data_IF_295603229223
#
_entry.id   IF_295603229223
#
_cell.length_a   1.000
_cell.length_b   1.000
_cell.length_c   1.000
_cell.angle_alpha   90.00
_cell.angle_beta   90.00
_cell.angle_gamma   90.00
#
_symmetry.space_group_name_H-M   'P 1'
#
loop_
_entity.id
_entity.type
_entity.pdbx_description
1 polymer ?
#
# COMPACT_ATOMS: atom_id res chain seq x y z
N UNK A 1 15.12 -10.19 37.70
CA UNK A 1 16.02 -10.04 36.89
C UNK A 1 15.83 -9.83 35.08
N UNK A 2 15.85 -8.72 34.60
CA UNK A 2 15.70 -8.90 32.94
C UNK A 2 17.07 -8.41 32.59
N UNK A 3 17.62 -9.67 31.90
CA UNK A 3 18.32 -9.60 31.18
C UNK A 3 18.53 -7.60 30.17
N UNK A 4 19.51 -7.59 30.21
CA UNK A 4 19.97 -6.97 29.01
C UNK A 4 19.77 -7.17 27.76
N UNK A 5 18.54 -6.11 27.02
CA UNK A 5 18.35 -6.96 25.73
C UNK A 5 19.17 -6.03 24.70
N UNK A 6 19.79 -6.90 23.93
CA UNK A 6 21.17 -6.59 22.85
C UNK A 6 21.02 -5.37 22.33
N UNK A 7 22.14 -4.13 22.19
CA UNK A 7 21.83 -2.78 21.68
C UNK A 7 21.63 -3.54 20.03
N UNK A 8 20.30 -2.75 19.48
CA UNK A 8 19.85 -3.39 18.07
C UNK A 8 21.26 -2.91 16.63
N UNK A 9 21.36 -3.48 16.22
CA UNK A 9 22.61 -3.65 15.21
C UNK A 9 22.29 -2.38 14.50
N UNK A 10 23.15 -1.55 14.10
CA UNK A 10 23.40 -0.60 13.23
C UNK A 10 22.27 -0.81 11.84
N UNK A 11 21.42 -0.61 11.76
CA UNK A 11 20.83 -0.51 10.59
C UNK A 11 19.95 -1.48 10.46
N UNK A 12 19.38 -2.12 11.60
CA UNK A 12 18.34 -2.84 11.82
C UNK A 12 17.12 -2.01 12.26
N UNK A 13 15.84 -2.85 11.61
CA UNK A 13 14.41 -1.75 12.19
C UNK A 13 14.25 -1.33 13.20
N UNK A 14 14.94 -2.59 14.70
CA UNK A 14 14.51 -1.72 15.88
C UNK A 14 15.96 -0.82 16.32
N UNK A 15 16.79 -0.45 15.49
CA UNK A 15 17.80 0.59 15.15
C UNK A 15 16.85 1.67 15.07
N UNK A 16 16.49 1.57 13.90
CA UNK A 16 15.85 3.20 12.78
C UNK A 16 14.52 3.64 14.24
N UNK A 17 13.86 2.20 14.62
CA UNK A 17 12.56 2.37 15.71
C UNK A 17 13.10 3.52 17.39
N UNK A 18 14.19 2.77 17.43
CA UNK A 18 15.37 3.63 18.44
C UNK A 18 15.90 4.85 18.11
N UNK A 19 16.04 5.56 16.91
CA UNK A 19 16.68 6.88 16.27
C UNK A 19 14.91 7.70 16.46
N UNK A 20 13.93 7.25 15.98
CA UNK A 20 12.75 7.80 15.77
C UNK A 20 12.26 8.65 17.15
N UNK A 21 12.73 8.18 18.34
CA UNK A 21 12.68 8.49 19.48
C UNK A 21 13.35 9.54 19.90
N UNK A 22 14.46 9.78 19.41
CA UNK A 22 15.60 10.67 20.03
C UNK A 22 15.48 11.81 19.12
N UNK A 23 14.44 11.85 18.51
CA UNK A 23 14.30 13.92 18.16
C UNK A 23 14.51 13.84 16.28
N UNK A 24 13.65 14.58 15.46
CA UNK A 24 13.47 15.06 14.33
C UNK A 24 14.66 14.53 13.81
N UNK A 25 15.84 15.32 13.78
CA UNK A 25 16.38 15.50 13.19
C UNK A 25 17.25 14.23 12.99
N UNK A 26 17.60 13.16 14.10
CA UNK A 26 18.41 12.31 14.28
C UNK A 26 17.63 11.22 13.39
N UNK A 27 16.27 11.32 13.42
CA UNK A 27 15.07 10.19 12.68
C UNK A 27 15.42 10.46 11.17
N UNK A 28 15.03 11.70 10.64
CA UNK A 28 15.85 12.10 8.99
C UNK A 28 16.47 11.38 8.70
N UNK A 29 18.17 11.72 9.45
CA UNK A 29 19.13 10.81 9.24
C UNK A 29 19.23 9.57 9.48
N UNK A 30 18.55 8.72 10.37
CA UNK A 30 18.26 7.34 10.18
C UNK A 30 17.70 6.63 9.68
N UNK A 31 16.30 7.46 8.80
CA UNK A 31 15.86 7.35 7.52
C UNK A 31 16.73 7.49 6.65
N UNK A 32 16.79 8.68 5.92
CA UNK A 32 17.82 8.60 4.60
C UNK A 32 18.75 7.94 4.50
N UNK A 33 19.47 7.01 5.56
CA UNK A 33 20.28 6.10 5.58
C UNK A 33 19.79 5.16 5.36
N UNK A 34 18.95 4.43 5.59
CA UNK A 34 18.46 3.41 5.82
C UNK A 34 17.01 2.96 4.95
N UNK A 35 16.13 3.50 4.12
CA UNK A 35 15.42 3.51 3.36
C UNK A 35 15.62 3.42 1.98
N UNK A 36 14.83 2.84 1.17
CA UNK A 36 15.13 2.94 -0.05
C UNK A 36 15.28 3.71 -1.10
N UNK A 37 16.36 4.11 -1.68
CA UNK A 37 16.81 5.44 -3.03
C UNK A 37 15.79 6.05 -3.02
N UNK A 38 14.66 5.22 -3.95
CA UNK A 38 13.93 6.22 -4.56
C UNK A 38 13.16 7.01 -3.44
N UNK A 39 12.58 6.43 -2.45
CA UNK A 39 12.16 7.04 -0.66
C UNK A 39 12.50 7.94 -0.16
N UNK A 40 13.36 8.35 -0.58
CA UNK A 40 14.24 9.85 0.21
C UNK A 40 13.64 11.57 -0.21
N UNK A 41 12.97 11.73 -1.28
CA UNK A 41 12.32 12.95 -1.33
C UNK A 41 11.06 12.70 -0.33
N UNK A 42 10.48 11.21 0.08
CA UNK A 42 9.01 11.36 1.10
C UNK A 42 9.51 11.92 2.44
N UNK A 43 10.85 11.91 3.14
CA UNK A 43 11.43 11.64 3.78
C UNK A 43 11.53 12.98 4.48
N UNK A 44 10.61 13.79 5.08
CA UNK A 44 9.93 14.65 5.78
C UNK A 44 10.03 14.88 7.24
N UNK A 45 10.22 16.45 7.64
CA UNK A 45 9.92 16.25 9.06
C UNK A 45 8.70 15.54 9.55
N UNK A 46 7.44 16.51 8.53
CA UNK A 46 6.28 16.07 8.75
C UNK A 46 5.98 14.49 8.84
N UNK A 47 6.39 13.37 7.48
CA UNK A 47 6.60 12.07 7.94
C UNK A 47 6.75 11.66 8.90
N UNK A 48 7.97 11.82 9.59
CA UNK A 48 8.67 11.85 10.97
C UNK A 48 7.45 12.25 12.40
N UNK A 49 6.89 13.19 12.28
CA UNK A 49 6.16 13.60 13.32
C UNK A 49 4.32 12.49 13.36
N UNK A 50 4.12 12.25 12.08
CA UNK A 50 3.12 10.80 11.43
C UNK A 50 3.92 9.60 12.10
N UNK A 51 4.95 9.00 12.03
CA UNK A 51 5.26 7.91 12.59
C UNK A 51 5.46 7.72 14.22
N UNK A 52 5.86 9.03 14.97
CA UNK A 52 5.34 8.98 16.18
C UNK A 52 4.52 9.13 16.51
N UNK A 53 3.43 9.45 15.40
CA UNK A 53 1.84 9.39 16.22
C UNK A 53 1.29 8.14 16.56
N UNK A 54 1.70 6.82 15.23
CA UNK A 54 1.54 5.85 15.24
C UNK A 54 1.99 4.78 16.60
N UNK A 55 1.27 3.57 16.82
CA UNK A 55 0.95 2.90 17.82
C UNK A 55 2.87 1.75 17.11
N UNK A 56 3.35 1.21 18.05
CA UNK A 56 4.14 0.39 17.99
C UNK A 56 4.52 -0.31 16.42
N UNK A 57 3.04 -1.30 16.08
CA UNK A 57 3.16 -2.10 15.43
C UNK A 57 3.04 -1.50 13.79
N UNK A 58 2.18 -0.43 14.01
CA UNK A 58 2.08 0.37 12.78
C UNK A 58 3.50 1.09 12.43
N UNK A 59 4.13 1.53 13.34
CA UNK A 59 5.66 2.41 13.27
C UNK A 59 6.39 1.00 12.35
N UNK A 60 6.72 0.07 12.73
CA UNK A 60 6.60 -1.46 12.52
C UNK A 60 6.80 -1.61 10.70
N UNK A 61 5.49 -1.38 10.21
CA UNK A 61 4.65 -1.81 9.07
C UNK A 61 5.32 -0.34 8.44
N UNK A 62 5.24 0.79 8.70
CA UNK A 62 5.49 1.93 8.13
C UNK A 62 7.03 1.53 7.72
N UNK A 63 7.92 1.33 8.79
CA UNK A 63 9.41 1.03 8.50
C UNK A 63 9.34 -0.21 7.80
N UNK A 64 8.59 -1.02 7.31
CA UNK A 64 9.06 -2.35 6.36
C UNK A 64 8.15 -1.83 5.15
N UNK A 65 7.78 -0.86 5.14
CA UNK A 65 7.04 -0.36 3.85
C UNK A 65 8.07 0.74 3.45
N UNK A 66 8.76 1.66 3.76
CA UNK A 66 9.68 2.32 3.41
C UNK A 66 11.51 2.22 3.20
N UNK A 67 11.53 0.71 3.48
CA UNK A 67 12.79 -0.41 3.10
C UNK A 67 12.18 -0.96 1.96
N UNK A 68 11.32 -0.72 1.12
CA UNK A 68 10.84 -1.25 -0.15
C UNK A 68 10.71 -0.35 -1.14
N UNK A 69 10.84 -0.55 -2.95
CA UNK A 69 10.92 0.39 -3.97
C UNK A 69 9.44 1.34 -3.96
N UNK A 70 9.43 1.77 -4.73
CA UNK A 70 8.19 3.08 -4.38
C UNK A 70 7.27 2.15 -5.36
N UNK A 71 5.72 2.18 -5.12
CA UNK A 71 4.72 1.42 -5.96
C UNK A 71 4.08 2.42 -7.10
N UNK A 72 4.26 1.91 -8.14
CA UNK A 72 3.91 2.46 -9.09
C UNK A 72 1.70 2.36 -10.10
N UNK A 73 1.31 3.09 -10.66
CA UNK A 73 0.36 2.20 -11.22
C UNK A 73 0.23 3.10 -12.85
N UNK A 74 -0.35 2.73 -13.92
CA UNK A 74 -0.26 3.39 -15.31
C UNK A 74 -2.00 3.55 -15.63
N UNK A 75 -1.91 4.75 -16.50
CA UNK A 75 -3.25 4.94 -17.06
C UNK A 75 -3.67 4.11 -18.18
N UNK A 76 -5.28 3.62 -18.14
CA UNK A 76 -5.54 2.85 -19.28
C UNK A 76 -5.38 3.33 -21.00
N UNK A 77 -4.49 2.89 -21.61
CA UNK A 77 -4.55 3.33 -22.87
C UNK A 77 -5.19 2.46 -24.26
N UNK A 78 -4.57 2.60 -25.72
CA UNK A 78 -5.21 2.03 -27.05
C UNK A 78 -4.19 0.78 -27.10
N UNK A 79 -3.14 0.46 -26.07
CA UNK A 79 -2.42 -0.70 -25.90
C UNK A 79 -2.77 -1.76 -24.31
N UNK A 80 -3.72 -1.30 -23.89
CA UNK A 80 -3.86 -2.58 -22.65
C UNK A 80 -5.14 -3.45 -23.45
N UNK A 81 -4.50 -4.47 -22.61
CA UNK A 81 -4.68 -5.74 -22.24
C UNK A 81 -6.25 -5.80 -21.40
N UNK A 82 -7.12 -6.22 -21.83
CA UNK A 82 -8.25 -6.65 -20.95
C UNK A 82 -8.72 -8.41 -21.55
N UNK A 83 -8.81 -8.24 -19.81
CA UNK A 83 -9.19 -10.04 -19.80
C UNK A 83 -10.21 -10.07 -19.47
N UNK A 84 -11.08 -10.98 -19.90
CA UNK A 84 -12.29 -11.35 -18.93
C UNK A 84 -12.01 -12.69 -17.79
N UNK A 85 -12.24 -12.15 -16.50
CA UNK A 85 -12.30 -12.88 -15.60
C UNK A 85 -13.87 -12.70 -14.62
N UNK A 86 -13.71 -13.24 -13.46
CA UNK A 86 -14.80 -13.81 -12.56
C UNK A 86 -14.14 -12.75 -11.35
N UNK A 87 -15.57 -12.44 -10.57
CA UNK A 87 -14.77 -12.51 -9.06
C UNK A 87 -16.11 -13.00 -8.70
N UNK A 88 -15.67 -13.76 -7.14
CA UNK A 88 -16.64 -13.85 -6.26
C UNK A 88 -16.25 -13.52 -5.06
N UNK A 89 -17.41 -12.49 -4.41
CA UNK A 89 -17.27 -12.46 -2.85
C UNK A 89 -17.15 -13.51 -1.94
N UNK A 90 -16.24 -13.37 -1.01
CA UNK A 90 -15.80 -14.40 -0.13
C UNK A 90 -16.98 -14.53 0.81
N UNK A 91 -17.95 -13.61 1.35
CA UNK A 91 -18.85 -13.50 2.54
C UNK A 91 -20.36 -14.19 1.92
N UNK A 92 -20.65 -13.80 1.08
CA UNK A 92 -22.14 -14.06 0.17
C UNK A 92 -21.96 -14.85 -1.03
N UNK A 93 -20.40 -15.23 -1.56
CA UNK A 93 -20.52 -16.04 -2.88
C UNK A 93 -21.15 -15.31 -3.87
N UNK A 94 -21.32 -14.41 -4.22
CA UNK A 94 -22.30 -13.65 -5.36
C UNK A 94 -20.78 -13.39 -6.25
N UNK A 95 -21.33 -14.25 -7.59
CA UNK A 95 -19.80 -13.85 -9.04
C UNK A 95 -20.39 -12.32 -9.67
N UNK A 96 -19.07 -11.64 -10.30
CA UNK A 96 -19.34 -10.77 -11.16
C UNK A 96 -18.63 -11.30 -12.22
N UNK A 97 -18.57 -10.96 -13.47
CA UNK A 97 -18.12 -11.00 -14.39
C UNK A 97 -17.74 -9.84 -15.20
N UNK A 98 -16.31 -9.95 -15.37
CA UNK A 98 -15.71 -8.65 -15.84
C UNK A 98 -14.80 -8.03 -16.72
N UNK A 99 -14.37 -7.16 -17.09
CA UNK A 99 -12.73 -7.37 -18.01
C UNK A 99 -12.55 -6.55 -17.22
N UNK A 100 -10.78 -7.27 -16.43
CA UNK A 100 -10.09 -7.07 -15.84
C UNK A 100 -8.40 -6.39 -16.61
N UNK A 101 -8.23 -5.19 -16.54
CA UNK A 101 -7.11 -4.67 -16.84
C UNK A 101 -5.89 -5.19 -16.34
N UNK A 102 -5.02 -5.91 -17.39
CA UNK A 102 -3.48 -6.64 -16.95
C UNK A 102 -2.68 -5.34 -17.31
N UNK A 103 -1.93 -4.81 -16.17
CA UNK A 103 -1.04 -3.79 -15.67
C UNK A 103 0.01 -4.20 -15.12
N UNK A 104 1.12 -4.42 -15.97
CA UNK A 104 2.05 -5.00 -15.34
C UNK A 104 3.09 -3.63 -14.75
N UNK A 105 2.64 -2.81 -14.96
CA UNK A 105 2.97 -1.01 -14.26
C UNK A 105 2.44 -1.24 -12.54
N UNK A 106 1.07 -2.16 -12.41
CA UNK A 106 0.73 -1.77 -11.19
C UNK A 106 1.59 -2.76 -9.99
N UNK A 107 1.39 -2.45 -8.85
CA UNK A 107 2.10 -2.66 -7.76
C UNK A 107 1.21 -3.42 -6.77
N UNK A 108 -0.13 -3.62 -7.19
CA UNK A 108 -0.93 -4.46 -6.56
C UNK A 108 -2.41 -4.51 -7.26
N UNK A 109 -3.50 -5.62 -6.85
CA UNK A 109 -4.79 -4.92 -7.40
C UNK A 109 -5.45 -3.56 -6.75
N UNK A 110 -6.31 -3.64 -8.06
CA UNK A 110 -6.76 -2.16 -7.47
C UNK A 110 -8.37 -2.66 -8.08
N UNK A 111 -9.28 -2.58 -7.34
CA UNK A 111 -11.01 -2.07 -7.83
C UNK A 111 -11.34 -0.67 -7.77
N UNK A 112 -12.33 -0.37 -8.54
CA UNK A 112 -13.20 0.79 -9.27
C UNK A 112 -13.87 0.94 -7.58
N UNK A 113 -13.84 2.24 -7.62
CA UNK A 113 -14.96 2.69 -6.19
C UNK A 113 -16.65 2.53 -6.71
N UNK A 114 -16.83 2.90 -7.65
CA UNK A 114 -17.65 3.25 -8.16
C UNK A 114 -18.29 1.55 -8.29
N UNK A 115 -17.61 1.01 -9.04
CA UNK A 115 -18.11 -0.76 -9.13
C UNK A 115 -18.21 -1.15 -7.85
N UNK A 116 -17.20 -0.69 -6.72
CA UNK A 116 -17.26 -1.79 -4.99
C UNK A 116 -19.04 -1.17 -5.05
N UNK A 117 -19.13 -0.14 -4.75
CA UNK A 117 -20.08 0.74 -4.19
C UNK A 117 -21.69 0.41 -4.41
N UNK A 118 -21.60 0.41 -6.29
CA UNK A 118 -23.03 -0.22 -6.89
C UNK A 118 -23.20 -1.87 -6.86
N UNK A 119 -22.11 -2.57 -6.43
CA UNK A 119 -22.08 -4.24 -6.01
C UNK A 119 -22.65 -4.44 -4.77
N UNK A 120 -22.14 -3.01 -3.81
CA UNK A 120 -22.72 -3.78 -2.12
C UNK A 120 -21.53 -4.54 -1.90
N UNK A 121 -20.46 -4.21 -2.02
CA UNK A 121 -18.74 -5.09 -1.98
C UNK A 121 -19.15 -4.39 -0.62
N UNK A 122 -18.85 -5.19 0.92
CA UNK A 122 -18.02 -5.34 1.76
C UNK A 122 -16.47 -4.52 1.69
N UNK A 123 -16.61 -3.65 2.02
CA UNK A 123 -15.41 -2.68 2.09
C UNK A 123 -14.68 -2.84 3.51
N UNK A 124 -13.41 -2.80 4.02
CA UNK A 124 -12.78 -3.01 4.90
C UNK A 124 -11.82 -1.60 4.97
N UNK A 125 -11.99 -0.65 5.86
CA UNK A 125 -11.22 0.84 5.97
C UNK A 125 -9.82 0.69 6.61
N UNK A 126 -8.81 1.17 6.11
CA UNK A 126 -7.82 1.33 6.08
C UNK A 126 -7.29 1.72 7.29
N UNK A 127 -6.02 1.22 8.66
CA UNK A 127 -5.77 1.92 9.29
C UNK A 127 -5.34 3.29 9.24
N UNK A 128 -4.35 3.36 7.73
CA UNK A 128 -4.24 5.05 7.14
C UNK A 128 -4.40 4.89 5.67
N UNK A 129 -4.41 5.79 5.41
CA UNK A 129 -5.05 6.12 4.11
C UNK A 129 -3.95 6.30 3.40
N UNK A 130 -3.67 5.22 2.03
CA UNK A 130 -2.38 5.17 1.28
C UNK A 130 -2.44 6.12 0.01
N UNK A 131 -1.48 7.20 0.13
CA UNK A 131 -1.24 7.62 -0.93
C UNK A 131 -0.99 7.10 -2.40
N UNK A 132 -1.93 7.70 -3.33
CA UNK A 132 -1.73 7.25 -4.66
C UNK A 132 -0.82 8.31 -5.53
N UNK A 133 0.37 7.79 -6.22
CA UNK A 133 0.88 8.58 -7.68
C UNK A 133 0.86 8.05 -9.30
N UNK A 134 0.16 8.81 -9.97
CA UNK A 134 0.33 8.17 -11.94
C UNK A 134 1.87 8.05 -11.73
N UNK A 135 1.65 7.42 -12.79
CA UNK A 135 2.75 7.15 -14.08
C UNK A 135 4.13 8.32 -14.41
N UNK A 136 3.37 9.55 -13.84
CA UNK A 136 4.21 10.46 -14.21
C UNK A 136 4.98 10.92 -12.30
N UNK A 137 4.32 10.52 -11.69
CA UNK A 137 4.65 10.83 -10.27
C UNK A 137 3.51 12.18 -9.66
N UNK A 138 2.33 12.39 -10.72
CA UNK A 138 1.85 13.37 -9.67
C UNK A 138 0.27 12.59 -8.31
N UNK A 139 0.26 12.84 -7.72
CA UNK A 139 -1.08 12.69 -7.31
C UNK A 139 -2.11 12.23 -8.15
N UNK A 140 -2.42 11.18 -7.36
CA UNK A 140 -3.75 10.79 -8.21
C UNK A 140 -5.23 11.58 -7.37
N UNK A 141 -6.03 11.93 -8.62
CA UNK A 141 -6.86 13.20 -8.66
C UNK A 141 -8.20 12.53 -7.33
N UNK A 142 -8.57 11.20 -7.87
CA UNK A 142 -9.04 10.46 -7.05
C UNK A 142 -8.98 10.21 -5.35
N UNK A 143 -7.88 10.85 -5.24
CA UNK A 143 -7.49 11.11 -3.63
C UNK A 143 -6.83 9.43 -3.21
N UNK A 144 -6.17 9.43 -1.45
CA UNK A 144 -5.89 8.24 -1.61
C UNK A 144 -6.92 6.87 -1.32
N UNK A 145 -6.67 5.95 -1.58
CA UNK A 145 -6.82 4.52 -0.97
C UNK A 145 -6.97 4.31 0.45
N UNK A 146 -8.74 4.45 0.71
CA UNK A 146 -8.89 4.42 2.20
C UNK A 146 -9.49 3.20 2.25
N UNK A 147 -10.08 1.79 1.64
CA UNK A 147 -10.79 1.29 1.47
C UNK A 147 -10.49 -0.49 1.17
N UNK A 148 -10.16 -1.11 1.46
CA UNK A 148 -9.50 -2.42 0.67
C UNK A 148 -11.23 -3.56 0.26
N UNK A 149 -10.87 -4.19 0.01
CA UNK A 149 -11.95 -5.26 -0.68
C UNK A 149 -11.27 -6.98 -0.63
N UNK A 150 -11.74 -7.83 -0.28
CA UNK A 150 -11.08 -9.58 -0.86
C UNK A 150 -12.00 -10.13 -1.38
N UNK A 151 -11.53 -10.96 -2.55
CA UNK A 151 -11.90 -11.29 -3.43
C UNK A 151 -11.58 -12.43 -4.09
N UNK A 152 -12.00 -13.70 -4.43
CA UNK A 152 -11.84 -14.31 -5.15
C UNK A 152 -11.90 -14.08 -6.84
N UNK A 153 -10.42 -14.16 -7.33
CA UNK A 153 -10.23 -13.81 -8.74
C UNK A 153 -10.28 -15.21 -9.36
N UNK A 154 -11.06 -14.97 -10.64
CA UNK A 154 -10.98 -16.62 -11.45
C UNK A 154 -10.40 -15.91 -12.87
N UNK A 155 -9.30 -16.41 -13.60
CA UNK A 155 -9.19 -16.42 -14.81
C UNK A 155 -8.75 -17.75 -15.62
N UNK A 156 -9.90 -18.34 -16.14
CA UNK A 156 -10.00 -19.39 -16.97
C UNK A 156 -10.06 -20.65 -15.70
N UNK A 157 -8.86 -21.25 -15.74
CA UNK A 157 -8.74 -22.50 -14.40
C UNK A 157 -8.09 -22.05 -13.67
N UNK A 158 -7.28 -20.92 -13.59
CA UNK A 158 -6.70 -20.35 -12.22
C UNK A 158 -8.16 -19.44 -11.20
N UNK A 159 -7.57 -20.06 -9.71
CA UNK A 159 -8.48 -19.23 -9.16
C UNK A 159 -7.40 -18.51 -7.51
N UNK A 160 -7.54 -16.93 -7.58
CA UNK A 160 -6.73 -17.10 -6.26
C UNK A 160 -7.64 -15.88 -5.07
N UNK A 161 -7.35 -15.48 -4.08
CA UNK A 161 -8.10 -14.75 -3.49
C UNK A 161 -7.09 -13.17 -3.41
N UNK A 162 -7.50 -12.54 -3.65
CA UNK A 162 -7.01 -11.11 -3.78
C UNK A 162 -7.22 -10.23 -2.73
N UNK A 163 -6.64 -9.71 -2.50
CA UNK A 163 -6.72 -8.19 -1.95
C UNK A 163 -6.58 -7.14 -2.22
N UNK A 164 -7.66 -5.92 -2.96
CA UNK A 164 -8.31 -5.49 -4.10
C UNK A 164 -7.99 -3.99 -2.62
N UNK A 165 -7.33 -3.05 -3.89
CA UNK A 165 -7.29 -1.51 -2.96
C UNK A 165 -8.61 -0.91 -3.89
N UNK A 166 -9.78 -0.36 -3.48
CA UNK A 166 -10.79 0.23 -3.67
C UNK A 166 -10.41 1.79 -3.99
N UNK A 167 -10.21 2.55 -5.25
CA UNK A 167 -9.79 3.68 -5.94
C UNK A 167 -10.47 3.86 -7.54
N UNK A 168 -10.52 4.97 -7.38
CA UNK A 168 -10.84 5.24 -8.80
C UNK A 168 -9.85 5.76 -9.70
N UNK A 169 -9.37 5.14 -10.90
CA UNK A 169 -7.86 4.96 -11.14
C UNK A 169 -7.67 5.76 -12.54
N UNK A 170 -8.64 7.05 -12.71
CA UNK A 170 -8.84 7.96 -13.40
C UNK A 170 -8.95 7.35 -15.01
#
# INVERSE_FOLDING_TARGET
>A
MFEPTAKPSRGSLNWVYGQLCQGEDVALKALHRWSHRQRRPELTSNLVRELLGLTPDNIRAALRELKQPRRWIRKIGSNSLLLPLALDTLDDGRTFDIQGLLDSGATGCYLDEGFARAKGLNLEQLPRSIPIYNADGSFNEAGPIRFTTRLRLHIKDHSEVFTFAVTNLG
#
